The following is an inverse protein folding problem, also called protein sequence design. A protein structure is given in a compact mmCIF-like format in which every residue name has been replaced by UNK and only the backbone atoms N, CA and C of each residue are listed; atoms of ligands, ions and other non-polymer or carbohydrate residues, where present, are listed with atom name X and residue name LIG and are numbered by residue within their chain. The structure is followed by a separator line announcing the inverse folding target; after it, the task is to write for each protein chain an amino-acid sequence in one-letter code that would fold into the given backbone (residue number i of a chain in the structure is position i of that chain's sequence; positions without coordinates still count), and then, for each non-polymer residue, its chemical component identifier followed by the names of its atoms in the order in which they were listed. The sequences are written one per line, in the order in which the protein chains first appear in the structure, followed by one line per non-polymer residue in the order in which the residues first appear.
data_IF_424149611025
#
_entry.id   IF_424149611025
#
_cell.length_a   1.000
_cell.length_b   1.000
_cell.length_c   1.000
_cell.angle_alpha   90.00
_cell.angle_beta   90.00
_cell.angle_gamma   90.00
#
_symmetry.space_group_name_H-M   'P 1'
#
loop_
_entity.id
_entity.type
_entity.pdbx_description
1 polymer ?
#
# COMPACT_ATOMS: atom_id res chain seq x y z
N UNK A 1 -32.34 35.44 -10.60
CA UNK A 1 -31.86 34.44 -11.58
C UNK A 1 -30.68 33.82 -11.15
N UNK A 2 -30.34 32.51 -11.68
CA UNK A 2 -29.00 32.04 -11.65
C UNK A 2 -28.29 31.72 -12.94
N UNK A 3 -27.11 32.40 -13.02
CA UNK A 3 -26.08 31.69 -14.47
C UNK A 3 -25.01 31.27 -13.94
N UNK A 4 -23.76 29.96 -14.53
CA UNK A 4 -23.58 29.82 -14.36
C UNK A 4 -22.48 30.74 -15.40
N UNK A 5 -21.34 31.20 -15.13
CA UNK A 5 -20.07 31.48 -15.71
C UNK A 5 -18.83 30.95 -15.38
N UNK A 6 -17.89 30.91 -15.84
CA UNK A 6 -16.02 30.67 -16.22
C UNK A 6 -16.59 28.77 -16.05
N UNK A 7 -16.90 28.74 -16.56
CA UNK A 7 -16.86 26.76 -16.95
C UNK A 7 -15.65 26.84 -18.08
N UNK A 8 -14.15 26.67 -17.69
CA UNK A 8 -13.22 26.36 -18.66
C UNK A 8 -13.37 24.93 -19.43
N UNK A 9 -14.68 23.90 -19.15
CA UNK A 9 -14.75 22.54 -19.58
C UNK A 9 -15.48 22.84 -20.81
N UNK A 10 -15.44 22.12 -22.07
CA UNK A 10 -16.63 22.20 -22.94
C UNK A 10 -17.69 20.98 -22.42
N UNK A 11 -17.08 19.92 -21.65
CA UNK A 11 -17.81 18.79 -21.31
C UNK A 11 -18.46 18.39 -19.97
N UNK A 12 -18.84 20.06 -19.71
CA UNK A 12 -19.95 19.74 -18.24
C UNK A 12 -20.99 19.97 -18.71
N UNK A 13 -21.68 19.56 -18.22
CA UNK A 13 -23.30 20.50 -18.58
C UNK A 13 -23.89 21.24 -17.72
N UNK A 14 -23.81 22.46 -17.52
CA UNK A 14 -24.53 23.76 -16.74
C UNK A 14 -25.62 23.31 -15.95
N UNK A 15 -26.60 22.69 -16.63
CA UNK A 15 -27.86 22.41 -16.13
C UNK A 15 -27.81 21.31 -15.19
N UNK A 16 -26.61 20.45 -15.26
CA UNK A 16 -27.01 19.31 -13.93
C UNK A 16 -25.92 20.39 -13.11
N UNK A 17 -25.19 21.49 -12.93
CA UNK A 17 -24.41 21.53 -12.51
C UNK A 17 -25.73 22.67 -11.11
N UNK A 18 -26.32 23.40 -12.21
CA UNK A 18 -27.47 24.05 -11.15
C UNK A 18 -28.21 23.32 -10.17
N UNK A 19 -28.63 22.43 -10.64
CA UNK A 19 -29.69 20.97 -10.05
C UNK A 19 -28.87 20.66 -9.06
N UNK A 20 -27.61 20.44 -8.97
CA UNK A 20 -27.00 19.85 -7.94
C UNK A 20 -26.69 20.94 -6.93
N UNK A 21 -26.87 22.09 -6.89
CA UNK A 21 -26.42 23.27 -5.99
C UNK A 21 -27.01 23.38 -5.20
N UNK A 22 -29.08 23.19 -5.81
CA UNK A 22 -29.95 23.20 -4.87
C UNK A 22 -30.13 25.00 -4.80
N UNK A 23 -29.47 25.24 -5.76
CA UNK A 23 -30.27 26.65 -6.09
C UNK A 23 -30.91 26.95 -7.17
N UNK A 24 -32.35 26.97 -7.18
CA UNK A 24 -33.36 27.13 -8.22
C UNK A 24 -33.50 28.52 -8.25
N UNK A 25 -33.63 28.94 -9.73
CA UNK A 25 -34.17 30.15 -10.49
C UNK A 25 -36.01 30.35 -9.28
N UNK A 26 -36.10 31.67 -9.16
CA UNK A 26 -37.40 32.39 -8.59
C UNK A 26 -37.90 31.85 -6.95
N UNK A 27 -36.37 31.10 -6.25
CA UNK A 27 -37.02 30.80 -4.99
C UNK A 27 -36.40 32.34 -4.07
N UNK A 28 -36.57 32.28 -3.03
CA UNK A 28 -36.53 33.42 -1.74
C UNK A 28 -34.98 32.54 -1.55
N UNK A 29 -33.72 33.40 -1.50
CA UNK A 29 -32.96 33.41 -0.94
C UNK A 29 -32.00 34.52 0.04
N UNK A 30 -31.54 33.94 1.14
CA UNK A 30 -31.29 35.08 2.17
C UNK A 30 -29.43 35.09 1.62
N UNK A 31 -29.56 36.24 1.26
CA UNK A 31 -28.00 36.67 1.72
C UNK A 31 -27.26 37.90 2.36
N UNK A 32 -26.35 37.24 3.01
CA UNK A 32 -26.00 36.12 3.31
C UNK A 32 -26.47 35.27 3.69
N UNK A 33 -26.32 33.52 3.23
CA UNK A 33 -27.09 32.32 3.76
C UNK A 33 -26.65 31.17 3.93
N UNK A 34 -26.66 29.95 4.50
CA UNK A 34 -26.73 29.02 4.58
C UNK A 34 -26.52 28.01 3.04
N UNK A 35 -27.51 28.62 2.16
CA UNK A 35 -27.80 28.12 0.76
C UNK A 35 -26.82 28.00 -0.23
N UNK A 36 -26.01 29.39 -0.21
CA UNK A 36 -24.49 28.98 -0.76
C UNK A 36 -23.59 28.09 -0.44
N UNK A 37 -23.45 28.16 1.30
CA UNK A 37 -22.42 27.48 1.86
C UNK A 37 -22.76 25.79 1.37
N UNK A 38 -24.22 25.19 1.35
CA UNK A 38 -24.48 24.14 0.90
C UNK A 38 -24.25 24.07 -0.72
N UNK A 39 -24.41 24.91 -1.23
CA UNK A 39 -24.29 24.45 -2.95
C UNK A 39 -22.71 24.56 -3.12
N UNK A 40 -21.64 25.34 -2.41
CA UNK A 40 -20.59 25.26 -2.54
C UNK A 40 -19.85 23.43 -2.12
N UNK A 41 -20.60 23.26 -1.57
CA UNK A 41 -20.16 22.00 -0.24
C UNK A 41 -20.39 21.05 -1.49
N UNK A 42 -21.62 20.94 -2.14
CA UNK A 42 -22.82 20.08 -2.77
C UNK A 42 -21.66 19.87 -3.82
N UNK A 43 -20.66 20.98 -4.83
CA UNK A 43 -20.18 21.27 -5.60
C UNK A 43 -18.85 20.07 -5.09
N UNK A 44 -18.26 20.63 -4.67
CA UNK A 44 -16.73 20.09 -3.93
C UNK A 44 -16.83 18.65 -3.25
N UNK A 45 -18.29 18.21 -2.99
CA UNK A 45 -18.20 16.75 -3.21
C UNK A 45 -18.15 15.79 -4.62
N UNK A 46 -18.44 16.65 -5.08
CA UNK A 46 -18.13 16.15 -6.71
C UNK A 46 -16.87 15.79 -7.09
N UNK A 47 -15.61 16.88 -6.21
CA UNK A 47 -14.45 16.56 -6.65
C UNK A 47 -14.21 16.92 -7.69
N UNK A 48 -14.31 17.08 -8.77
CA UNK A 48 -14.13 17.94 -10.13
C UNK A 48 -13.76 18.93 -10.45
N UNK A 49 -13.68 19.51 -9.01
CA UNK A 49 -13.55 21.43 -9.41
C UNK A 49 -11.75 21.55 -8.39
N UNK A 50 -11.09 22.37 -8.99
CA UNK A 50 -10.11 22.97 -8.53
C UNK A 50 -10.66 24.12 -7.85
N UNK A 51 -11.32 25.17 -8.53
CA UNK A 51 -12.24 26.00 -7.98
C UNK A 51 -13.58 25.90 -7.97
N UNK A 52 -14.04 26.48 -7.02
CA UNK A 52 -15.38 26.84 -6.69
C UNK A 52 -16.26 28.42 -6.10
N UNK A 53 -16.61 29.37 -6.92
CA UNK A 53 -16.54 30.36 -6.14
C UNK A 53 -18.29 30.60 -6.60
N UNK A 54 -19.26 31.10 -5.52
CA UNK A 54 -20.07 32.15 -5.69
C UNK A 54 -20.42 33.86 -5.72
N UNK A 55 -20.82 34.07 -6.84
CA UNK A 55 -20.28 35.47 -7.09
C UNK A 55 -21.70 36.35 -7.11
N UNK A 56 -22.37 37.10 -6.89
CA UNK A 56 -23.53 38.11 -6.70
C UNK A 56 -23.10 39.50 -8.03
N UNK A 57 -23.92 39.02 -9.57
CA UNK A 57 -23.62 39.88 -10.20
C UNK A 57 -24.03 41.01 -10.19
N UNK A 58 -25.38 41.38 -9.91
CA UNK A 58 -26.28 41.97 -9.61
C UNK A 58 -27.69 42.07 -8.67
N UNK A 59 -27.81 43.07 -7.80
CA UNK A 59 -29.16 43.10 -7.28
C UNK A 59 -29.81 44.20 -7.92
N UNK A 60 -30.72 43.93 -8.02
CA UNK A 60 -32.42 45.25 -8.21
C UNK A 60 -33.47 44.88 -7.57
N UNK A 61 -33.72 45.60 -6.56
CA UNK A 61 -34.66 45.51 -5.61
C UNK A 61 -34.94 44.38 -4.78
N UNK A 62 -35.64 43.52 -4.74
CA UNK A 62 -35.54 42.38 -4.27
C UNK A 62 -35.20 40.98 -5.25
N UNK A 63 -34.58 41.40 -6.24
CA UNK A 63 -33.97 40.52 -7.06
C UNK A 63 -32.44 40.06 -7.40
N UNK A 64 -31.55 39.07 -6.93
CA UNK A 64 -29.89 38.73 -6.81
C UNK A 64 -30.37 38.00 -8.59
N UNK A 65 -28.98 38.20 -8.78
CA UNK A 65 -28.55 37.43 -10.35
C UNK A 65 -27.22 36.61 -9.58
N UNK A 66 -26.91 35.45 -9.67
CA UNK A 66 -25.94 34.91 -8.89
C UNK A 66 -25.24 33.94 -10.40
N UNK A 67 -23.80 34.25 -9.82
CA UNK A 67 -22.99 33.55 -10.84
C UNK A 67 -22.15 32.52 -10.21
N UNK A 68 -22.23 31.30 -10.93
CA UNK A 68 -21.01 30.22 -10.21
C UNK A 68 -20.17 30.26 -11.07
N UNK A 69 -18.58 30.45 -10.37
CA UNK A 69 -17.82 30.19 -11.09
C UNK A 69 -17.36 28.80 -10.89
N UNK A 70 -16.59 27.85 -11.99
CA UNK A 70 -16.33 26.37 -11.44
C UNK A 70 -14.58 26.68 -12.60
N UNK A 71 -13.88 25.80 -11.26
CA UNK A 71 -12.49 25.31 -12.36
C UNK A 71 -11.97 23.81 -12.37
N UNK A 72 -12.18 23.36 -14.18
CA UNK A 72 -12.52 22.02 -13.52
C UNK A 72 -10.99 21.06 -13.24
N UNK A 73 -10.57 20.25 -12.46
CA UNK A 73 -9.50 19.62 -12.26
C UNK A 73 -9.18 18.91 -14.03
N UNK A 74 -7.77 18.74 -13.98
CA UNK A 74 -7.25 18.09 -14.76
C UNK A 74 -7.25 16.90 -14.55
N UNK A 75 -7.87 16.27 -16.20
CA UNK A 75 -8.39 14.60 -16.08
C UNK A 75 -6.97 14.04 -16.46
N UNK A 76 -6.31 12.59 -15.84
CA UNK A 76 -6.01 11.60 -16.29
C UNK A 76 -5.37 11.30 -17.25
N UNK A 77 -5.16 11.91 -18.47
CA UNK A 77 -4.96 10.98 -20.13
C UNK A 77 -4.24 9.57 -20.08
N UNK A 78 -3.36 9.61 -19.44
CA UNK A 78 -2.44 8.58 -19.62
C UNK A 78 -1.78 8.48 -18.40
N UNK A 79 -1.31 7.29 -18.39
CA UNK A 79 0.32 7.19 -17.13
C UNK A 79 1.35 6.39 -17.64
N UNK A 80 2.00 6.38 -16.54
CA UNK A 80 3.29 5.65 -17.10
C UNK A 80 4.16 5.51 -15.66
N UNK A 81 5.13 4.27 -15.56
CA UNK A 81 5.66 3.16 -14.40
C UNK A 81 6.72 3.90 -15.42
N UNK A 82 8.06 4.35 -14.05
CA UNK A 82 9.74 3.82 -14.58
C UNK A 82 10.07 3.30 -13.19
N UNK A 83 10.83 2.54 -13.40
CA UNK A 83 12.07 2.00 -12.30
C UNK A 83 11.35 0.54 -12.36
N UNK A 84 10.49 0.22 -12.30
CA UNK A 84 9.51 -1.00 -12.30
C UNK A 84 9.88 -1.85 -13.87
N UNK A 85 8.99 -3.63 -13.28
CA UNK A 85 9.26 -4.53 -14.46
C UNK A 85 7.97 -4.33 -15.28
N UNK A 86 7.80 -4.73 -16.08
CA UNK A 86 6.36 -4.91 -17.18
C UNK A 86 5.65 -5.69 -16.54
N UNK A 87 6.00 -6.58 -16.12
CA UNK A 87 4.64 -7.31 -14.92
C UNK A 87 4.53 -7.07 -13.47
N UNK A 88 4.96 -5.90 -12.82
CA UNK A 88 4.75 -5.34 -11.96
C UNK A 88 3.72 -4.37 -12.69
N UNK A 89 3.80 -3.25 -13.70
CA UNK A 89 3.28 -2.87 -14.09
C UNK A 89 1.76 -3.01 -14.64
N UNK A 90 1.76 -4.37 -15.36
CA UNK A 90 0.21 -5.04 -14.86
C UNK A 90 -0.17 -5.21 -13.99
N UNK A 91 0.36 -5.80 -13.01
CA UNK A 91 -0.49 -6.08 -11.91
C UNK A 91 -0.96 -4.64 -11.36
N UNK A 92 -0.11 -3.81 -11.19
CA UNK A 92 -0.52 -2.47 -10.38
C UNK A 92 -1.54 -1.26 -11.26
N UNK A 93 -1.80 -1.53 -12.49
CA UNK A 93 -2.57 -1.11 -13.08
C UNK A 93 -3.85 -0.99 -12.85
N UNK A 94 -4.79 -2.34 -12.88
CA UNK A 94 -5.80 -2.36 -12.41
C UNK A 94 -6.06 -2.20 -10.81
N UNK A 95 -4.94 -1.53 -9.60
CA UNK A 95 -4.89 -1.49 -8.20
C UNK A 95 -5.25 -0.16 -8.08
N UNK A 96 -4.81 0.97 -9.30
CA UNK A 96 -4.35 2.16 -8.91
C UNK A 96 -6.02 2.85 -9.35
N UNK A 97 -7.13 2.31 -10.26
CA UNK A 97 -8.74 2.48 -10.55
C UNK A 97 -8.96 3.53 -11.10
N UNK A 98 -7.52 3.77 -12.06
CA UNK A 98 -7.77 5.09 -12.99
C UNK A 98 -8.71 4.97 -14.21
N UNK A 99 -9.63 5.46 -14.69
CA UNK A 99 -10.14 5.45 -16.02
C UNK A 99 -9.04 6.41 -16.55
N UNK A 100 -8.98 6.17 -17.96
CA UNK A 100 -8.38 7.30 -18.85
C UNK A 100 -9.29 8.27 -19.44
N UNK A 101 -9.01 9.23 -19.28
CA UNK A 101 -9.89 10.54 -19.53
C UNK A 101 -11.38 11.06 -18.87
N UNK A 102 -11.37 10.14 -17.55
CA UNK A 102 -12.47 10.05 -16.60
C UNK A 102 -12.12 10.53 -15.29
N UNK A 103 -10.89 10.16 -14.30
CA UNK A 103 -10.22 10.18 -13.14
C UNK A 103 -9.65 11.87 -13.20
N UNK A 104 -10.05 12.63 -12.38
CA UNK A 104 -9.57 14.04 -11.98
C UNK A 104 -8.07 13.94 -11.61
N UNK A 105 -7.17 14.45 -12.17
CA UNK A 105 -5.66 14.60 -11.09
C UNK A 105 -5.86 15.84 -9.85
N UNK A 106 -5.90 15.53 -8.86
CA UNK A 106 -5.71 15.85 -7.78
C UNK A 106 -5.07 15.67 -6.80
N UNK A 107 -4.02 16.58 -5.75
CA UNK A 107 -3.93 15.79 -4.91
C UNK A 107 -4.24 14.47 -3.66
N UNK A 108 -5.54 14.17 -4.01
CA UNK A 108 -5.65 13.22 -3.27
C UNK A 108 -5.96 11.77 -4.35
N UNK A 109 -5.98 12.14 -5.48
CA UNK A 109 -5.31 11.12 -6.93
C UNK A 109 -4.34 10.85 -6.77
N UNK A 110 -3.20 11.61 -6.10
CA UNK A 110 -1.62 11.57 -5.98
C UNK A 110 -1.25 10.87 -5.00
N UNK A 111 -1.72 11.24 -4.12
CA UNK A 111 -1.81 10.72 -2.44
C UNK A 111 -2.16 9.04 -2.50
N UNK A 112 -3.04 8.88 -3.15
CA UNK A 112 -4.21 7.65 -3.49
C UNK A 112 -3.18 6.61 -4.31
N UNK A 113 -2.60 7.00 -5.33
CA UNK A 113 -1.56 6.02 -6.21
C UNK A 113 -0.37 6.36 -5.60
N UNK A 114 0.17 7.13 -4.77
CA UNK A 114 1.79 6.69 -4.25
C UNK A 114 1.32 5.84 -2.94
N UNK A 115 0.07 5.76 -2.11
CA UNK A 115 0.10 5.08 -1.10
C UNK A 115 -0.48 3.63 -1.94
N UNK A 116 -0.95 3.28 -3.02
CA UNK A 116 -1.49 2.07 -3.60
C UNK A 116 -0.06 1.28 -3.79
N UNK A 117 0.73 2.34 -4.74
CA UNK A 117 2.49 1.42 -5.22
C UNK A 117 2.67 1.70 -4.03
N UNK A 118 3.07 2.05 -2.79
CA UNK A 118 4.14 1.69 -1.83
C UNK A 118 2.94 0.58 -1.27
N UNK A 119 2.20 0.23 -0.78
CA UNK A 119 1.71 -0.99 -0.52
C UNK A 119 2.51 -2.00 -1.06
N UNK A 120 1.91 -2.09 -2.53
CA UNK A 120 2.24 -2.90 -3.49
C UNK A 120 3.36 -3.63 -3.21
N UNK A 121 4.74 -2.72 -3.47
CA UNK A 121 5.83 -3.06 -2.94
C UNK A 121 6.22 -3.48 -1.64
N UNK A 122 5.48 -2.88 -0.68
CA UNK A 122 6.03 -3.51 0.74
C UNK A 122 5.40 -4.68 0.88
N UNK A 123 4.31 -4.91 0.49
CA UNK A 123 3.88 -6.69 0.63
C UNK A 123 4.92 -7.41 -0.41
N UNK A 124 5.57 -6.95 -1.67
CA UNK A 124 6.70 -7.61 -2.17
C UNK A 124 7.87 -7.68 -1.48
N UNK A 125 8.06 -7.23 -0.30
CA UNK A 125 9.22 -6.81 0.38
C UNK A 125 10.03 -5.86 0.54
N UNK A 126 9.70 -4.35 -0.18
CA UNK A 126 10.56 -3.41 -0.34
C UNK A 126 9.73 -2.23 0.56
N UNK A 127 10.22 -2.57 1.50
CA UNK A 127 9.71 -1.58 2.82
C UNK A 127 9.68 -0.66 2.55
N UNK A 128 11.36 0.10 2.29
CA UNK A 128 12.02 1.08 2.16
C UNK A 128 12.31 1.90 0.19
N UNK A 129 10.56 1.16 -0.21
CA UNK A 129 10.78 1.49 -1.58
C UNK A 129 9.97 3.26 -1.52
N UNK A 130 10.93 3.79 -2.10
CA UNK A 130 10.57 5.60 -2.54
C UNK A 130 9.66 5.18 -3.84
N UNK A 131 8.40 6.35 -3.99
CA UNK A 131 7.55 6.29 -4.97
C UNK A 131 7.79 8.19 -5.52
N UNK A 132 7.54 8.91 -6.17
CA UNK A 132 7.18 9.87 -6.64
C UNK A 132 6.20 9.70 -7.51
N UNK A 133 5.18 10.53 -7.73
CA UNK A 133 4.39 10.53 -8.57
C UNK A 133 4.20 12.13 -9.01
N UNK A 134 4.32 12.62 -10.30
CA UNK A 134 3.90 13.84 -10.80
C UNK A 134 3.07 13.50 -11.87
N UNK A 135 2.91 15.25 -12.63
CA UNK A 135 1.93 15.05 -13.83
C UNK A 135 2.28 16.29 -14.46
N UNK A 136 2.18 15.81 -16.10
CA UNK A 136 2.80 16.93 -17.01
C UNK A 136 1.47 17.11 -17.66
N UNK A 137 1.39 18.12 -18.15
CA UNK A 137 -0.16 18.58 -19.29
C UNK A 137 0.01 17.89 -20.13
N UNK A 138 -0.57 17.29 -20.55
CA UNK A 138 -0.87 16.59 -21.79
C UNK A 138 -1.35 17.71 -23.11
N UNK A 139 -0.30 18.16 -23.88
CA UNK A 139 -0.51 19.16 -24.76
C UNK A 139 -1.66 18.80 -26.01
N UNK A 140 -1.48 17.33 -26.20
CA UNK A 140 -2.80 16.52 -26.93
C UNK A 140 -4.32 16.58 -26.81
N UNK A 141 -4.34 16.81 -25.26
CA UNK A 141 -5.99 16.53 -25.08
C UNK A 141 -6.29 18.12 -23.74
N UNK A 142 -7.32 18.63 -24.63
CA UNK A 142 -7.67 20.10 -23.61
C UNK A 142 -7.86 19.24 -22.23
N UNK A 143 -7.50 20.01 -20.73
CA UNK A 143 -7.46 19.93 -19.51
C UNK A 143 -7.03 18.78 -19.24
N UNK A 144 -6.20 18.25 -19.33
CA UNK A 144 -5.42 16.37 -19.29
C UNK A 144 -4.25 16.33 -19.07
N UNK A 145 -3.90 15.39 -17.86
CA UNK A 145 -2.56 15.74 -17.37
C UNK A 145 -2.36 14.03 -17.84
N UNK A 146 -0.84 13.33 -17.91
CA UNK A 146 -0.23 11.67 -18.12
C UNK A 146 0.62 12.43 -16.79
N UNK A 147 0.30 11.64 -16.18
CA UNK A 147 1.15 10.56 -14.70
C UNK A 147 1.90 10.06 -15.02
N UNK A 148 2.91 10.32 -14.07
CA UNK A 148 4.24 9.18 -14.53
C UNK A 148 4.45 8.98 -12.99
N UNK A 149 4.51 7.98 -12.56
CA UNK A 149 4.93 7.22 -11.19
C UNK A 149 6.60 6.86 -11.20
N UNK A 150 7.21 7.24 -10.82
CA UNK A 150 8.62 6.49 -10.65
C UNK A 150 8.47 6.56 -9.15
N UNK A 151 9.62 4.95 -9.25
CA UNK A 151 9.78 3.85 -8.08
C UNK A 151 11.17 3.34 -8.29
N UNK A 152 11.66 3.80 -6.82
CA UNK A 152 12.96 3.30 -6.67
C UNK A 152 12.58 2.42 -5.30
N UNK A 153 13.10 0.96 -5.62
CA UNK A 153 12.73 0.01 -5.29
C UNK A 153 13.45 -0.25 -3.78
N UNK A 154 14.96 0.40 -3.89
CA UNK A 154 15.52 -0.03 -3.03
C UNK A 154 16.09 -1.58 -2.62
N UNK A 155 16.63 -2.33 -1.45
CA UNK A 155 16.60 -3.53 -1.19
C UNK A 155 15.35 -3.37 -0.58
N UNK A 156 15.23 -5.26 -0.62
CA UNK A 156 14.36 -5.94 0.05
C UNK A 156 14.88 -6.16 1.84
N UNK A 157 13.91 -5.80 1.92
CA UNK A 157 13.90 -6.34 4.10
C UNK A 157 13.39 -7.71 4.49
N UNK A 158 14.38 -8.46 4.81
CA UNK A 158 14.05 -9.89 5.12
C UNK A 158 14.79 -10.04 6.69
N UNK A 159 13.64 -11.06 7.46
CA UNK A 159 13.96 -11.53 8.47
C UNK A 159 15.24 -12.39 8.86
N UNK A 160 16.17 -12.03 9.49
CA UNK A 160 17.43 -12.17 9.80
C UNK A 160 17.25 -12.99 10.95
N UNK A 161 16.49 -12.79 12.26
CA UNK A 161 16.76 -13.29 13.02
C UNK A 161 15.14 -12.90 13.63
N UNK A 162 14.85 -13.89 15.17
CA UNK A 162 13.15 -13.52 15.66
C UNK A 162 13.99 -13.78 17.02
N UNK A 163 14.22 -12.56 17.80
CA UNK A 163 14.22 -13.41 19.21
C UNK A 163 12.92 -13.14 20.15
N UNK A 164 12.91 -14.12 20.92
CA UNK A 164 11.74 -14.40 21.59
C UNK A 164 12.06 -13.86 23.24
N UNK A 165 11.57 -13.17 23.58
CA UNK A 165 12.09 -12.44 25.68
C UNK A 165 10.48 -12.73 26.35
N UNK A 166 11.03 -13.28 27.86
CA UNK A 166 10.38 -13.03 28.94
C UNK A 166 8.97 -14.55 28.94
N UNK A 167 9.30 -15.33 27.89
CA UNK A 167 8.67 -17.21 27.40
C UNK A 167 9.37 -17.73 28.43
N UNK A 168 8.73 -17.87 29.62
CA UNK A 168 9.41 -18.66 30.94
C UNK A 168 8.81 -19.99 30.97
N UNK A 169 7.85 -20.17 30.14
CA UNK A 169 7.08 -21.42 30.61
C UNK A 169 6.89 -22.50 28.97
N UNK A 170 7.04 -21.68 28.46
CA UNK A 170 6.99 -22.12 26.87
C UNK A 170 8.61 -22.10 25.95
N UNK A 171 8.92 -22.52 25.56
CA UNK A 171 10.14 -22.74 24.38
C UNK A 171 10.08 -22.14 23.59
N UNK A 172 11.11 -21.19 23.08
CA UNK A 172 11.07 -20.38 21.69
C UNK A 172 10.73 -21.20 20.05
N UNK A 173 10.99 -22.27 20.80
CA UNK A 173 10.75 -23.34 19.11
C UNK A 173 9.47 -24.16 19.45
N UNK A 174 8.78 -23.88 20.01
CA UNK A 174 7.23 -24.06 20.37
C UNK A 174 6.45 -22.97 19.86
N UNK A 175 6.99 -21.64 20.05
CA UNK A 175 6.56 -20.37 19.93
C UNK A 175 6.17 -19.88 18.50
N UNK A 176 7.66 -20.15 17.83
CA UNK A 176 8.09 -19.79 16.56
C UNK A 176 7.40 -20.87 15.85
N UNK A 177 6.79 -21.83 15.69
CA UNK A 177 6.16 -22.59 15.20
C UNK A 177 4.78 -22.32 14.98
N UNK A 178 4.72 -21.44 15.66
CA UNK A 178 3.16 -20.71 15.71
C UNK A 178 2.95 -19.84 14.73
N UNK A 179 4.74 -19.20 14.67
CA UNK A 179 4.44 -18.05 13.27
C UNK A 179 4.71 -18.82 12.38
N UNK A 180 3.41 -18.69 11.10
CA UNK A 180 3.53 -19.45 9.99
C UNK A 180 3.77 -18.52 8.99
N UNK A 181 3.57 -17.12 8.91
CA UNK A 181 4.00 -16.42 7.74
C UNK A 181 4.97 -15.51 8.16
N UNK A 182 5.66 -15.53 9.52
CA UNK A 182 6.89 -14.38 9.13
C UNK A 182 8.01 -15.87 9.80
N UNK A 183 8.90 -16.18 8.50
CA UNK A 183 9.76 -16.81 8.98
C UNK A 183 11.38 -16.44 8.86
N UNK A 184 12.05 -16.43 10.02
CA UNK A 184 13.22 -16.24 9.90
C UNK A 184 14.36 -17.03 8.54
N UNK A 185 15.33 -16.15 8.09
CA UNK A 185 16.56 -16.50 7.08
C UNK A 185 17.29 -17.54 8.03
N UNK A 186 16.59 -18.83 6.86
CA UNK A 186 17.46 -20.12 7.72
C UNK A 186 18.83 -20.19 7.70
N UNK A 187 19.72 -19.80 9.15
CA UNK A 187 20.60 -20.27 8.93
C UNK A 187 21.36 -21.58 9.06
N UNK A 188 21.95 -22.32 8.12
CA UNK A 188 22.03 -23.91 8.16
C UNK A 188 23.06 -23.85 9.10
N UNK A 189 22.07 -24.16 10.71
CA UNK A 189 23.22 -24.47 11.59
C UNK A 189 23.18 -26.44 11.40
N UNK A 190 23.65 -26.92 10.30
CA UNK A 190 23.93 -28.23 10.54
C UNK A 190 24.42 -28.91 11.56
N UNK A 191 24.98 -28.01 12.81
CA UNK A 191 25.44 -28.91 14.18
C UNK A 191 25.40 -28.09 15.13
N UNK A 192 24.97 -29.12 16.16
CA UNK A 192 24.92 -29.17 17.24
C UNK A 192 26.52 -28.53 17.90
N UNK A 193 26.33 -27.77 18.67
CA UNK A 193 27.45 -27.13 19.38
C UNK A 193 29.05 -28.48 20.47
N UNK A 194 29.06 -29.31 19.41
CA UNK A 194 30.63 -30.06 20.15
C UNK A 194 32.03 -29.95 19.93
N UNK A 195 32.18 -28.71 19.90
CA UNK A 195 33.98 -28.39 19.95
C UNK A 195 34.68 -29.02 19.21
N UNK A 196 35.35 -30.78 20.07
CA UNK A 196 35.20 -31.86 19.39
C UNK A 196 35.04 -32.40 18.43
N UNK A 197 34.13 -32.04 17.44
CA UNK A 197 33.41 -32.90 16.54
C UNK A 197 34.58 -32.52 15.38
N UNK A 198 34.90 -33.38 14.46
CA UNK A 198 35.56 -33.03 13.08
C UNK A 198 34.85 -32.52 11.95
N UNK A 199 33.35 -32.66 12.10
CA UNK A 199 32.68 -32.08 11.22
C UNK A 199 32.82 -30.41 11.61
N UNK A 200 32.92 -29.97 12.62
CA UNK A 200 32.91 -28.33 12.32
C UNK A 200 34.00 -27.52 11.52
N UNK A 201 34.60 -28.10 10.75
CA UNK A 201 35.31 -27.84 9.89
C UNK A 201 35.10 -28.07 8.54
N UNK A 202 34.14 -28.52 8.50
CA UNK A 202 34.17 -28.69 6.91
C UNK A 202 33.46 -27.33 6.30
N UNK A 203 33.46 -27.62 4.98
CA UNK A 203 33.66 -26.66 4.18
C UNK A 203 32.00 -27.42 3.14
N UNK A 204 31.36 -25.91 3.74
CA UNK A 204 29.56 -26.04 3.38
C UNK A 204 29.39 -25.50 2.08
N UNK A 205 30.30 -24.92 0.99
CA UNK A 205 29.92 -24.82 -0.09
C UNK A 205 29.43 -25.63 -0.67
N UNK A 206 28.19 -25.46 -1.78
CA UNK A 206 27.69 -26.56 -2.50
C UNK A 206 28.64 -27.51 -3.22
N UNK A 207 29.67 -27.61 -3.49
CA UNK A 207 31.11 -28.58 -3.42
C UNK A 207 31.61 -29.49 -2.46
N UNK A 208 31.19 -28.84 -1.04
CA UNK A 208 31.80 -29.43 0.36
C UNK A 208 31.04 -30.42 0.34
N UNK A 209 29.29 -30.24 0.60
CA UNK A 209 28.06 -30.88 0.57
C UNK A 209 28.19 -31.76 -0.23
N UNK A 210 28.42 -31.65 -1.54
CA UNK A 210 28.35 -32.87 -2.13
C UNK A 210 29.58 -33.80 -1.64
N UNK A 211 30.29 -33.12 -1.95
CA UNK A 211 31.99 -34.20 -0.54
C UNK A 211 31.68 -34.98 0.41
N UNK A 212 31.02 -34.33 1.51
CA UNK A 212 30.31 -34.81 2.34
C UNK A 212 29.25 -35.85 2.53
N UNK A 213 28.83 -35.72 1.80
CA UNK A 213 27.50 -36.90 1.40
C UNK A 213 27.94 -37.85 -0.13
N UNK A 214 29.05 -37.47 -0.33
CA UNK A 214 29.85 -38.99 -1.02
C UNK A 214 30.70 -39.52 -0.33
N UNK A 215 30.88 -39.36 0.87
CA UNK A 215 31.59 -40.06 2.20
C UNK A 215 31.00 -40.76 2.92
N UNK A 216 29.59 -40.49 3.24
CA UNK A 216 28.76 -41.41 4.24
C UNK A 216 28.29 -42.91 3.10
N UNK A 217 28.59 -43.69 3.55
CA UNK A 217 27.33 -44.86 2.83
C UNK A 217 26.43 -44.74 3.23
N UNK A 218 25.28 -45.46 2.48
CA UNK A 218 24.04 -44.79 2.10
C UNK A 218 23.05 -45.30 3.14
N UNK A 219 23.87 -46.62 3.85
CA UNK A 219 22.77 -47.13 5.21
C UNK A 219 22.60 -45.90 6.41
N UNK A 220 23.81 -45.45 6.44
CA UNK A 220 24.11 -44.31 7.71
C UNK A 220 23.49 -43.06 7.11
N UNK A 221 23.08 -42.61 5.81
CA UNK A 221 22.60 -41.35 5.19
C UNK A 221 21.25 -41.47 5.86
N UNK A 222 20.41 -42.11 6.09
CA UNK A 222 19.35 -42.25 6.58
C UNK A 222 18.80 -41.75 7.98
N UNK A 223 19.63 -42.66 8.58
CA UNK A 223 19.85 -42.50 10.31
C UNK A 223 20.36 -41.07 10.45
N UNK A 224 21.51 -41.30 9.85
CA UNK A 224 22.25 -39.51 10.25
C UNK A 224 20.84 -38.14 9.94
N UNK A 225 20.18 -38.44 8.63
CA UNK A 225 19.31 -37.40 8.49
C UNK A 225 17.96 -37.56 9.19
N UNK A 226 17.57 -38.46 9.75
CA UNK A 226 16.68 -39.02 10.43
C UNK A 226 17.15 -38.18 11.96
N UNK A 227 17.83 -38.57 12.73
CA UNK A 227 18.35 -37.90 14.06
C UNK A 227 18.76 -36.66 13.77
N UNK A 228 19.22 -35.90 13.08
CA UNK A 228 20.51 -35.06 13.02
C UNK A 228 20.06 -34.00 11.95
N UNK A 229 19.69 -33.97 11.39
CA UNK A 229 18.96 -33.03 10.26
C UNK A 229 17.72 -32.73 9.83
N UNK A 230 17.61 -31.77 10.38
CA UNK A 230 15.91 -31.21 10.07
C UNK A 230 16.73 -30.06 9.15
N UNK A 231 16.55 -30.76 8.16
CA UNK A 231 17.18 -29.58 6.77
C UNK A 231 15.67 -28.82 6.51
N UNK A 232 15.51 -27.89 7.07
CA UNK A 232 14.54 -27.23 6.72
C UNK A 232 14.87 -25.88 5.25
N UNK A 233 14.59 -26.52 4.24
CA UNK A 233 15.00 -25.25 3.39
C UNK A 233 13.68 -24.44 2.88
N UNK A 234 13.75 -23.45 3.79
CA UNK A 234 12.46 -22.54 3.91
C UNK A 234 13.74 -21.17 3.23
N UNK A 235 12.79 -20.93 2.25
CA UNK A 235 12.64 -19.20 1.83
C UNK A 235 12.94 -18.12 3.03
N UNK A 236 13.58 -17.56 3.03
CA UNK A 236 13.36 -16.67 4.11
C UNK A 236 12.26 -15.77 3.38
N UNK A 237 11.59 -15.38 5.16
CA UNK A 237 10.16 -14.64 3.91
C UNK A 237 10.52 -13.01 4.56
N UNK A 238 10.30 -12.48 3.89
CA UNK A 238 9.84 -11.27 3.52
C UNK A 238 9.55 -10.14 4.46
N UNK A 239 9.50 -9.15 5.34
CA UNK A 239 8.88 -8.91 6.26
C UNK A 239 8.08 -8.17 5.94
N UNK A 240 6.97 -8.42 6.69
CA UNK A 240 5.13 -7.82 6.48
C UNK A 240 4.64 -7.13 7.82
N UNK A 241 4.72 -6.47 8.05
CA UNK A 241 4.37 -5.60 9.55
C UNK A 241 2.82 -6.46 10.00
N UNK A 242 1.89 -6.57 8.93
CA UNK A 242 0.24 -7.54 9.15
C UNK A 242 0.76 -8.73 9.45
N UNK A 243 1.31 -9.26 8.24
CA UNK A 243 1.68 -11.16 8.64
C UNK A 243 2.23 -11.08 10.05
N UNK A 244 3.34 -10.37 10.54
CA UNK A 244 3.67 -10.19 12.08
C UNK A 244 3.10 -10.23 13.05
N UNK A 245 2.00 -8.86 13.08
CA UNK A 245 1.16 -8.49 14.11
C UNK A 245 -0.03 -10.46 14.34
N UNK A 246 -0.39 -10.59 12.93
CA UNK A 246 -1.34 -12.39 12.65
C UNK A 246 -0.44 -13.03 13.58
N UNK A 247 1.09 -13.16 13.26
CA UNK A 247 1.95 -14.17 14.03
C UNK A 247 1.79 -14.21 15.40
N UNK A 248 2.07 -12.86 16.09
CA UNK A 248 2.35 -12.81 17.29
C UNK A 248 0.52 -12.64 17.98
N UNK A 249 -0.46 -12.72 17.25
CA UNK A 249 -1.80 -13.32 17.82
C UNK A 249 -2.16 -14.64 17.85
N UNK A 250 -1.65 -15.56 17.30
CA UNK A 250 -1.01 -16.84 17.12
C UNK A 250 -0.30 -17.03 18.18
N UNK A 251 0.28 -17.01 18.66
CA UNK A 251 1.34 -16.83 20.13
C UNK A 251 0.35 -16.71 21.53
N UNK A 252 -0.01 -15.32 21.17
CA UNK A 252 -1.38 -14.88 22.12
C UNK A 252 -1.94 -16.07 22.60
N UNK A 253 -2.82 -16.53 21.05
CA UNK A 253 -4.25 -17.64 21.50
C UNK A 253 -3.21 -18.65 21.66
N UNK A 254 -2.11 -19.54 21.39
CA UNK A 254 -1.17 -20.70 21.80
C UNK A 254 -1.05 -20.28 23.02
N UNK A 255 -0.89 -19.32 23.67
CA UNK A 255 -0.56 -19.18 25.12
C UNK A 255 -2.04 -19.43 26.12
N UNK A 256 -3.13 -18.80 25.31
CA UNK A 256 -4.84 -18.79 26.03
C UNK A 256 -5.20 -19.96 26.14
N UNK A 257 -5.00 -20.79 24.83
CA UNK A 257 -5.29 -22.51 24.82
C UNK A 257 -4.62 -23.28 26.47
N UNK A 258 -3.15 -22.84 26.55
CA UNK A 258 -2.41 -23.63 27.47
C UNK A 258 -3.13 -22.92 29.03
N UNK A 259 -3.82 -21.99 28.81
CA UNK A 259 -5.15 -21.59 30.41
C UNK A 259 -4.16 -20.10 30.86
N UNK A 260 -2.99 -19.64 30.03
CA UNK A 260 -2.23 -17.84 30.54
C UNK A 260 -3.47 -17.30 29.75
N UNK A 261 -4.51 -16.57 30.24
CA UNK A 261 -5.13 -15.50 29.91
C UNK A 261 -4.95 -14.24 29.91
N UNK A 262 -3.78 -13.56 30.26
CA UNK A 262 -3.15 -12.32 30.23
C UNK A 262 -2.30 -12.30 29.59
N UNK A 263 -1.69 -13.13 28.51
CA UNK A 263 -0.86 -13.08 27.91
C UNK A 263 -0.66 -12.15 26.48
N UNK A 264 0.61 -11.21 26.87
CA UNK A 264 0.25 -10.15 25.62
C UNK A 264 1.75 -10.42 25.06
N UNK A 265 1.62 -9.81 23.54
CA UNK A 265 3.50 -9.65 22.91
C UNK A 265 3.45 -8.30 22.17
N UNK A 266 4.11 -7.59 22.93
CA UNK A 266 5.16 -6.67 22.16
C UNK A 266 5.70 -6.69 20.77
N UNK A 267 5.58 -5.86 20.11
CA UNK A 267 6.63 -6.05 18.69
C UNK A 267 7.46 -4.98 18.61
N UNK A 268 9.05 -5.27 18.43
CA UNK A 268 10.19 -4.16 18.48
C UNK A 268 10.65 -5.01 17.26
N UNK A 269 10.65 -3.59 15.88
CA UNK A 269 10.53 -4.21 14.82
C UNK A 269 11.90 -2.80 14.69
#
# INVERSE_FOLDING_TARGET
ATEIRGVKSPNIDLSSLIVRTGLTPGLPLTVPGEDFSLAIKSLWKMRLFSSVNIVVDKILGDQIWIGIEVEELPKISAFAFTGTSKSEDEDMRPLLDIVGNVTPYADFTRVHIENTVTDYFAEKGFQNAEIDVYAKTDTSRYNSVIVFIDVIKNAKVKIDKIDIAGNHEVSDRKLLKQMKDTRMRTQFNVFYNNPEDPITKADFSPKGIVNILSSLSIDNISDFVAERAQVRIFNSSKYDPDKAKVDAQNIVTYYKSLGYRDAEIKLDS
#
